data_IF_473505861683
#
_entry.id   IF_473505861683
#
_cell.length_a   1.000
_cell.length_b   1.000
_cell.length_c   1.000
_cell.angle_alpha   90.00
_cell.angle_beta   90.00
_cell.angle_gamma   90.00
#
_symmetry.space_group_name_H-M   'P 1'
#
loop_
_entity.id
_entity.type
_entity.pdbx_description
1 polymer ?
#
# COMPACT_ATOMS: atom_id res chain seq x y z
N UNK A 1 -19.17 -11.99 -18.29
CA UNK A 1 -19.23 -11.87 -16.97
C UNK A 1 -18.56 -10.49 -16.38
N UNK A 2 -18.51 -9.80 -15.41
CA UNK A 2 -17.66 -8.90 -15.20
C UNK A 2 -17.11 -8.70 -13.85
N UNK A 3 -16.11 -9.41 -13.75
CA UNK A 3 -15.91 -9.84 -12.39
C UNK A 3 -15.39 -9.02 -12.07
N UNK A 4 -14.16 -7.76 -12.45
CA UNK A 4 -13.27 -7.18 -12.36
C UNK A 4 -13.92 -5.86 -11.78
N UNK A 5 -14.96 -5.49 -11.81
CA UNK A 5 -15.79 -4.37 -10.98
C UNK A 5 -16.49 -4.82 -9.35
N UNK A 6 -15.99 -6.09 -9.37
CA UNK A 6 -16.63 -6.57 -7.70
C UNK A 6 -15.18 -6.39 -6.85
N UNK A 7 -13.83 -7.05 -8.35
CA UNK A 7 -12.52 -6.15 -7.28
C UNK A 7 -12.58 -4.65 -6.99
N UNK A 8 -12.96 -3.58 -8.19
CA UNK A 8 -12.80 -2.72 -8.07
C UNK A 8 -13.71 -1.93 -6.53
N UNK A 9 -14.59 -2.55 -6.44
CA UNK A 9 -15.71 -1.91 -5.40
C UNK A 9 -14.72 -2.33 -4.13
N UNK A 10 -14.27 -3.99 -3.82
CA UNK A 10 -13.78 -4.27 -3.09
C UNK A 10 -12.34 -3.04 -2.87
N UNK A 11 -11.65 -2.68 -3.36
CA UNK A 11 -10.60 -2.01 -3.18
C UNK A 11 -11.04 -0.95 -2.85
N UNK A 12 -12.10 0.01 -3.48
CA UNK A 12 -12.54 1.24 -3.26
C UNK A 12 -13.02 1.48 -1.65
N UNK A 13 -14.29 0.46 -1.15
CA UNK A 13 -14.56 0.27 -0.12
C UNK A 13 -13.14 -0.10 1.34
N UNK A 14 -12.77 -1.36 0.98
CA UNK A 14 -12.23 -2.04 2.24
C UNK A 14 -10.48 -1.91 1.83
N UNK A 15 -10.25 -1.54 0.83
CA UNK A 15 -8.79 -1.11 0.98
C UNK A 15 -8.31 0.35 0.54
N UNK A 16 -8.83 1.36 0.64
CA UNK A 16 -9.01 2.64 0.02
C UNK A 16 -7.81 3.28 0.49
N UNK A 17 -7.09 3.42 1.82
CA UNK A 17 -5.92 3.66 2.07
C UNK A 17 -4.51 2.93 1.64
N UNK A 18 -4.30 1.92 1.03
CA UNK A 18 -3.28 1.13 0.29
C UNK A 18 -3.33 1.61 -1.35
N UNK A 19 -1.72 1.24 -1.65
CA UNK A 19 -1.66 1.27 -3.05
C UNK A 19 -2.72 1.03 -3.89
N UNK A 20 -2.68 -0.16 -3.80
CA UNK A 20 -4.23 -0.92 -4.33
C UNK A 20 -5.62 -0.10 -4.19
N UNK A 21 -6.15 0.26 -3.49
CA UNK A 21 -6.95 1.37 -3.40
C UNK A 21 -6.71 2.59 -4.17
N UNK A 22 -5.43 3.34 -4.24
CA UNK A 22 -5.09 4.08 -5.31
C UNK A 22 -5.10 4.09 -6.49
N UNK A 23 -4.75 2.51 -6.71
CA UNK A 23 -4.94 2.31 -8.30
C UNK A 23 -6.20 1.68 -8.57
N UNK A 24 -7.01 1.62 -7.66
CA UNK A 24 -8.65 1.38 -7.52
C UNK A 24 -9.00 2.73 -8.17
N UNK A 25 -8.63 4.31 -7.66
CA UNK A 25 -9.41 5.20 -7.84
C UNK A 25 -9.25 5.87 -9.55
N UNK A 26 -7.75 5.18 -9.89
CA UNK A 26 -7.35 5.52 -11.03
C UNK A 26 -8.13 4.63 -12.50
N UNK A 27 -8.38 3.53 -12.10
CA UNK A 27 -8.90 2.25 -12.70
C UNK A 27 -10.76 2.32 -13.26
N UNK A 28 -11.04 3.16 -11.90
CA UNK A 28 -12.58 3.39 -11.83
C UNK A 28 -13.53 3.60 -13.12
N UNK A 29 -12.80 4.94 -13.81
CA UNK A 29 -13.97 4.95 -15.59
C UNK A 29 -13.46 4.17 -16.17
N UNK A 30 -12.34 3.28 -16.41
CA UNK A 30 -12.17 2.18 -17.45
C UNK A 30 -13.14 0.80 -17.35
N UNK A 31 -13.18 0.93 -15.87
CA UNK A 31 -13.73 -0.11 -15.07
C UNK A 31 -15.04 -0.41 -15.42
N UNK A 32 -15.69 0.93 -15.24
CA UNK A 32 -16.88 1.02 -15.40
C UNK A 32 -17.49 0.48 -16.52
N UNK A 33 -17.01 1.36 -17.64
CA UNK A 33 -17.01 0.86 -18.82
C UNK A 33 -16.51 -0.47 -19.57
N UNK A 34 -16.18 -1.32 -18.29
CA UNK A 34 -15.47 -3.00 -18.79
C UNK A 34 -14.43 -3.00 -19.59
N UNK A 35 -13.59 -2.03 -19.50
CA UNK A 35 -11.83 -1.15 -19.47
C UNK A 35 -11.21 -2.27 -18.33
N UNK A 36 -10.70 -3.57 -18.20
CA UNK A 36 -10.59 -4.13 -17.41
C UNK A 36 -8.89 -4.42 -16.98
N UNK A 37 -8.09 -4.14 -18.14
CA UNK A 37 -6.40 -4.30 -18.23
C UNK A 37 -5.76 -3.36 -17.22
N UNK A 38 -6.21 -1.87 -16.93
CA UNK A 38 -6.09 -1.15 -15.62
C UNK A 38 -5.58 -2.04 -14.18
N UNK A 39 -6.77 -2.83 -13.82
CA UNK A 39 -6.99 -3.87 -12.65
C UNK A 39 -6.23 -5.04 -13.25
N UNK A 40 -6.53 -5.19 -14.01
CA UNK A 40 -5.70 -6.93 -14.75
C UNK A 40 -3.81 -6.68 -14.51
N UNK A 41 -3.68 -5.76 -14.97
CA UNK A 41 -2.19 -5.73 -14.96
C UNK A 41 -1.49 -5.14 -13.99
N UNK A 42 -1.96 -3.71 -13.45
CA UNK A 42 -1.96 -3.25 -12.11
C UNK A 42 -1.86 -3.97 -10.61
N UNK A 43 -2.63 -5.14 -10.85
CA UNK A 43 -2.76 -5.76 -9.71
C UNK A 43 -2.19 -6.91 -10.35
N UNK A 44 -1.35 -7.52 -10.76
CA UNK A 44 -0.59 -9.23 -11.52
C UNK A 44 -1.96 -9.98 -11.09
N UNK A 45 -2.85 -10.10 -11.28
CA UNK A 45 -4.32 -11.19 -10.81
C UNK A 45 -3.30 -12.61 -11.39
N UNK A 46 -3.24 -12.65 -12.83
CA UNK A 46 -3.26 -13.44 -13.51
C UNK A 46 -1.75 -14.80 -12.99
N UNK A 47 -0.43 -13.73 -12.79
CA UNK A 47 0.71 -13.90 -11.81
C UNK A 47 0.94 -14.25 -10.78
N UNK A 48 -0.57 -14.00 -10.04
CA UNK A 48 -0.27 -14.41 -8.74
C UNK A 48 -1.49 -15.19 -8.11
N UNK A 49 -0.58 -16.70 -7.63
CA UNK A 49 -1.09 -17.91 -7.88
C UNK A 49 -2.14 -17.98 -6.25
N UNK A 50 -2.31 -17.08 -5.25
CA UNK A 50 -3.49 -16.82 -4.65
C UNK A 50 -4.52 -16.03 -5.69
N UNK A 51 -4.58 -15.08 -6.35
CA UNK A 51 -5.53 -13.86 -6.79
C UNK A 51 -6.29 -14.88 -8.13
N UNK A 52 -5.40 -15.86 -8.90
CA UNK A 52 -5.76 -16.82 -9.70
C UNK A 52 -6.84 -17.24 -9.21
N UNK A 53 -7.14 -18.20 -8.26
CA UNK A 53 -8.22 -19.06 -7.97
C UNK A 53 -9.45 -18.14 -7.96
N UNK A 54 -9.86 -16.86 -7.06
CA UNK A 54 -10.81 -16.57 -7.45
C UNK A 54 -11.38 -16.03 -8.97
N UNK A 55 -9.77 -16.13 -9.44
CA UNK A 55 -10.20 -15.10 -10.82
C UNK A 55 -10.93 -16.60 -11.77
N UNK A 56 -10.94 -17.19 -11.59
CA UNK A 56 -11.15 -18.64 -12.35
C UNK A 56 -12.52 -18.92 -11.77
N UNK A 57 -12.78 -19.21 -10.44
CA UNK A 57 -13.44 -19.59 -9.78
C UNK A 57 -15.06 -18.49 -9.60
N UNK A 58 -15.22 -17.30 -9.89
CA UNK A 58 -16.26 -16.20 -9.69
C UNK A 58 -16.58 -16.23 -10.57
N UNK A 59 -16.27 -15.80 -11.82
CA UNK A 59 -17.28 -16.38 -13.33
C UNK A 59 -18.05 -17.33 -13.55
N UNK A 60 -17.57 -18.73 -12.71
CA UNK A 60 -18.06 -19.63 -12.96
C UNK A 60 -19.07 -19.86 -11.93
N UNK A 61 -19.03 -19.60 -10.74
CA UNK A 61 -19.91 -19.12 -9.26
C UNK A 61 -21.10 -18.49 -10.33
N UNK A 62 -20.80 -16.71 -10.77
CA UNK A 62 -21.82 -16.50 -11.08
C UNK A 62 -22.67 -16.76 -12.35
N UNK A 63 -21.69 -17.18 -13.16
CA UNK A 63 -22.59 -17.72 -14.00
C UNK A 63 -23.85 -19.00 -13.57
N UNK A 64 -23.11 -20.01 -12.72
CA UNK A 64 -24.26 -20.70 -12.41
C UNK A 64 -25.74 -20.19 -11.89
N UNK A 65 -25.21 -18.67 -10.93
CA UNK A 65 -26.26 -18.16 -10.47
C UNK A 65 -27.10 -17.44 -11.37
N UNK A 66 -26.67 -17.01 -12.21
CA UNK A 66 -27.83 -16.81 -13.38
C UNK A 66 -28.27 -17.14 -14.15
N UNK A 67 -27.59 -18.17 -14.47
CA UNK A 67 -28.05 -19.52 -15.07
C UNK A 67 -29.40 -19.86 -14.08
N UNK A 68 -28.95 -20.03 -12.96
CA UNK A 68 -30.07 -20.95 -12.30
C UNK A 68 -31.80 -19.86 -12.04
N UNK A 69 -31.19 -18.61 -11.93
CA UNK A 69 -32.13 -17.53 -12.15
C UNK A 69 -32.83 -17.30 -13.23
N UNK A 70 -32.57 -17.48 -14.14
CA UNK A 70 -32.97 -17.25 -15.33
C UNK A 70 -33.34 -18.33 -15.83
N UNK A 71 -33.68 -19.81 -15.30
CA UNK A 71 -33.71 -21.18 -16.03
C UNK A 71 -35.23 -21.61 -14.59
N UNK A 72 -35.34 -20.80 -13.06
CA UNK A 72 -36.20 -20.70 -12.69
C UNK A 72 -37.61 -19.97 -13.26
N UNK A 73 -37.15 -18.85 -13.78
CA UNK A 73 -38.15 -18.03 -14.32
C UNK A 73 -38.55 -16.60 -13.32
N UNK A 74 -37.56 -16.52 -12.51
CA UNK A 74 -37.01 -15.43 -11.75
C UNK A 74 -36.79 -14.38 -12.77
N UNK A 75 -35.99 -14.56 -13.52
CA UNK A 75 -35.68 -13.33 -14.89
C UNK A 75 -36.32 -13.81 -16.13
N UNK A 76 -36.59 -12.59 -16.93
CA UNK A 76 -37.04 -12.71 -18.36
C UNK A 76 -35.64 -13.61 -18.75
N UNK A 77 -36.15 -14.01 -19.88
CA UNK A 77 -35.21 -14.52 -21.02
C UNK A 77 -34.27 -13.09 -21.40
N UNK A 78 -33.14 -13.30 -22.33
CA UNK A 78 -32.75 -11.81 -22.72
C UNK A 78 -33.55 -11.92 -24.17
N UNK A 79 -33.66 -10.31 -23.99
CA UNK A 79 -34.55 -9.87 -25.13
C UNK A 79 -33.57 -9.46 -26.46
N UNK A 80 -32.43 -8.70 -25.88
CA UNK A 80 -31.34 -8.13 -27.00
C UNK A 80 -29.97 -8.08 -26.46
N UNK A 81 -29.29 -8.21 -27.31
CA UNK A 81 -27.38 -8.34 -27.25
C UNK A 81 -27.57 -6.81 -26.58
N UNK A 82 -26.33 -6.54 -25.75
CA UNK A 82 -25.46 -5.48 -25.19
C UNK A 82 -24.36 -5.05 -25.71
N UNK A 83 -23.98 -4.16 -26.01
CA UNK A 83 -22.68 -3.91 -26.50
C UNK A 83 -21.59 -3.96 -24.77
N UNK A 84 -20.24 -5.02 -25.33
CA UNK A 84 -19.60 -5.24 -24.21
C UNK A 84 -19.39 -4.01 -22.86
N UNK A 85 -19.18 -2.37 -23.53
CA UNK A 85 -18.43 -1.57 -23.04
C UNK A 85 -20.09 -0.64 -22.16
N UNK A 86 -20.98 -1.65 -22.12
CA UNK A 86 -22.28 -0.70 -21.82
C UNK A 86 -21.78 -0.66 -19.82
N UNK A 87 -22.19 -0.18 -19.12
CA UNK A 87 -22.53 0.30 -17.47
C UNK A 87 -22.71 -0.97 -17.48
N UNK A 88 -22.66 -1.36 -15.76
CA UNK A 88 -23.36 -2.84 -15.15
C UNK A 88 -24.65 -2.72 -15.09
N UNK A 89 -25.28 -1.88 -14.74
CA UNK A 89 -26.90 -1.70 -14.16
C UNK A 89 -27.77 -1.46 -15.53
N UNK A 90 -26.93 -0.52 -16.31
CA UNK A 90 -27.43 -0.77 -17.71
C UNK A 90 -28.24 -1.60 -18.50
N UNK A 91 -26.55 -2.56 -18.40
CA UNK A 91 -26.56 -3.18 -19.25
C UNK A 91 -27.82 -4.49 -18.87
N UNK A 92 -27.87 -4.70 -17.66
CA UNK A 92 -28.82 -5.70 -17.13
C UNK A 92 -30.34 -5.38 -17.42
N UNK A 93 -30.63 -4.24 -17.60
CA UNK A 93 -32.20 -3.52 -18.02
C UNK A 93 -32.17 -3.80 -19.23
N UNK A 94 -30.89 -3.43 -20.44
CA UNK A 94 -31.55 -3.20 -21.66
C UNK A 94 -31.54 -5.12 -22.23
N UNK A 95 -30.34 -5.70 -21.44
CA UNK A 95 -30.55 -7.15 -21.72
C UNK A 95 -31.91 -7.72 -21.48
N UNK A 96 -32.59 -7.89 -20.43
CA UNK A 96 -33.76 -8.24 -20.19
C UNK A 96 -35.27 -7.49 -19.98
N UNK A 97 -35.00 -6.24 -20.40
CA UNK A 97 -36.55 -5.61 -20.56
C UNK A 97 -37.16 -4.90 -18.60
N UNK A 98 -36.02 -5.54 -17.81
CA UNK A 98 -36.94 -5.46 -16.85
C UNK A 98 -36.04 -5.05 -15.33
N UNK A 99 -36.43 -4.67 -14.80
CA UNK A 99 -36.15 -4.37 -13.32
C UNK A 99 -35.20 -5.35 -12.37
N UNK A 100 -35.71 -6.61 -12.32
CA UNK A 100 -35.59 -8.18 -12.39
C UNK A 100 -33.89 -8.13 -12.31
N UNK A 101 -33.51 -7.63 -13.72
CA UNK A 101 -32.02 -7.88 -14.04
C UNK A 101 -30.77 -7.35 -13.73
N UNK A 102 -31.48 -6.22 -13.51
CA UNK A 102 -30.78 -4.78 -12.65
C UNK A 102 -30.46 -5.54 -11.72
N UNK A 103 -31.83 -5.90 -10.78
CA UNK A 103 -30.96 -6.86 -9.20
C UNK A 103 -30.57 -7.82 -9.06
N UNK A 104 -30.80 -8.73 -9.77
CA UNK A 104 -29.86 -9.86 -10.25
C UNK A 104 -28.17 -9.29 -10.55
N UNK A 105 -28.00 -8.16 -11.16
CA UNK A 105 -26.70 -7.81 -11.41
C UNK A 105 -26.22 -7.10 -10.34
N UNK A 106 -26.74 -6.32 -9.37
CA UNK A 106 -26.54 -5.83 -7.83
C UNK A 106 -25.75 -7.47 -6.90
N UNK A 107 -27.01 -8.42 -7.48
CA UNK A 107 -26.83 -9.70 -6.54
C UNK A 107 -25.84 -10.46 -6.80
N UNK A 108 -25.32 -10.75 -7.97
CA UNK A 108 -24.05 -11.04 -8.84
C UNK A 108 -22.39 -10.21 -8.55
N UNK A 109 -22.79 -9.26 -8.36
CA UNK A 109 -21.70 -8.47 -7.83
C UNK A 109 -21.41 -8.15 -6.24
N UNK A 110 -22.68 -8.32 -5.35
CA UNK A 110 -22.06 -8.64 -3.63
C UNK A 110 -21.62 -9.74 -3.85
N UNK A 111 -22.14 -10.98 -4.54
CA UNK A 111 -21.76 -12.44 -4.47
C UNK A 111 -20.22 -12.48 -5.03
N UNK A 112 -19.86 -11.61 -5.74
CA UNK A 112 -18.40 -11.65 -6.43
C UNK A 112 -17.73 -11.16 -5.67
N UNK A 113 -18.06 -10.16 -5.04
CA UNK A 113 -17.23 -9.23 -3.65
C UNK A 113 -17.20 -10.12 -2.95
N UNK A 114 -17.90 -11.13 -1.94
CA UNK A 114 -18.08 -11.99 -0.97
C UNK A 114 -16.87 -13.13 -1.58
N UNK A 115 -17.01 -13.39 -2.81
CA UNK A 115 -16.01 -14.32 -3.52
C UNK A 115 -14.36 -14.17 -3.02
N UNK A 116 -14.21 -12.95 -3.08
CA UNK A 116 -12.94 -12.03 -3.52
C UNK A 116 -12.37 -11.79 -2.73
N UNK A 117 -13.11 -11.09 -1.78
CA UNK A 117 -12.61 -10.66 -0.18
C UNK A 117 -11.78 -11.66 0.74
N UNK A 118 -11.66 -12.70 0.57
CA UNK A 118 -10.85 -13.45 1.20
C UNK A 118 -9.93 -13.85 0.64
N UNK A 119 -9.66 -13.80 -0.70
CA UNK A 119 -8.59 -13.54 -0.94
C UNK A 119 -7.79 -12.00 -1.58
N UNK A 120 -8.29 -11.53 -1.30
CA UNK A 120 -7.90 -10.19 -1.18
C UNK A 120 -6.82 -10.08 -0.37
N UNK A 121 -7.28 -10.23 0.89
CA UNK A 121 -6.96 -10.12 2.09
C UNK A 121 -5.72 -11.24 2.41
N UNK A 122 -6.12 -12.41 2.28
CA UNK A 122 -4.90 -12.99 2.01
C UNK A 122 -3.16 -12.48 1.01
N UNK A 123 -4.24 -12.50 0.03
CA UNK A 123 -2.86 -11.27 -0.94
C UNK A 123 -2.26 -10.22 -0.19
N UNK A 124 -2.88 -9.70 0.76
CA UNK A 124 -2.31 -9.11 1.16
C UNK A 124 -1.20 -9.10 2.19
N UNK A 125 -1.50 -9.98 2.98
CA UNK A 125 -1.03 -10.52 4.39
C UNK A 125 0.26 -11.30 4.02
N UNK A 126 0.24 -12.34 2.55
CA UNK A 126 1.05 -12.85 2.25
C UNK A 126 2.03 -12.11 1.32
N UNK A 127 1.77 -10.67 0.36
CA UNK A 127 2.50 -9.57 0.20
C UNK A 127 3.63 -9.26 1.76
N UNK A 128 2.26 -8.28 2.65
CA UNK A 128 3.47 -8.26 3.77
C UNK A 128 4.06 -8.81 4.11
N UNK A 129 4.20 -10.39 4.62
CA UNK A 129 5.39 -10.99 5.10
C UNK A 129 6.47 -11.04 4.35
N UNK A 130 6.00 -11.29 2.62
CA UNK A 130 6.74 -11.08 2.09
C UNK A 130 7.94 -10.10 1.84
N UNK A 131 7.16 -8.97 2.28
CA UNK A 131 7.86 -7.39 1.67
C UNK A 131 9.05 -7.45 3.55
N UNK A 132 8.34 -7.56 4.54
CA UNK A 132 9.11 -8.07 5.93
C UNK A 132 10.81 -8.82 5.61
N UNK A 133 10.04 -9.84 5.14
CA UNK A 133 11.30 -10.79 4.75
C UNK A 133 12.46 -10.20 4.38
N UNK A 134 11.77 -9.39 3.30
CA UNK A 134 13.08 -8.75 2.20
C UNK A 134 13.69 -8.13 2.52
N UNK A 135 12.89 -6.97 3.62
CA UNK A 135 13.46 -5.97 4.54
C UNK A 135 14.23 -6.18 5.28
N UNK A 136 14.45 -7.66 6.18
CA UNK A 136 15.23 -8.22 7.07
C UNK A 136 16.34 -8.76 6.81
N UNK A 137 16.08 -9.57 5.51
CA UNK A 137 17.27 -9.31 4.26
C UNK A 137 17.97 -8.18 4.11
N UNK A 138 17.86 -6.91 3.34
CA UNK A 138 18.41 -5.88 3.75
C UNK A 138 19.21 -5.18 4.77
N UNK A 139 18.27 -5.48 5.84
CA UNK A 139 18.99 -4.96 6.93
C UNK A 139 20.25 -5.74 7.55
N UNK A 140 19.73 -7.17 7.35
CA UNK A 140 21.15 -7.98 7.69
C UNK A 140 22.17 -7.82 6.65
N UNK A 141 21.62 -7.72 5.41
CA UNK A 141 23.15 -7.65 4.23
C UNK A 141 23.86 -5.64 4.60
N UNK A 142 23.15 -4.88 5.52
CA UNK A 142 23.72 -3.58 5.43
C UNK A 142 24.62 -3.91 6.98
N UNK A 143 24.42 -4.21 7.52
CA UNK A 143 24.54 -4.86 9.22
C UNK A 143 26.19 -5.20 8.62
N UNK A 144 26.26 -6.53 7.97
CA UNK A 144 27.16 -7.54 7.61
C UNK A 144 27.93 -6.36 6.84
N UNK A 145 27.73 -5.65 5.97
CA UNK A 145 28.76 -4.15 5.35
C UNK A 145 29.42 -3.32 6.04
N UNK A 146 28.47 -2.84 7.24
CA UNK A 146 28.98 -2.02 8.20
C UNK A 146 30.11 -2.63 9.36
N UNK A 147 30.30 -4.14 9.58
CA UNK A 147 30.84 -4.75 9.85
C UNK A 147 32.61 -4.82 9.41
N UNK A 148 32.12 -5.17 8.24
CA UNK A 148 33.34 -5.36 6.85
C UNK A 148 33.88 -4.41 6.55
N UNK A 149 33.25 -3.15 7.11
CA UNK A 149 33.91 -2.12 6.37
C UNK A 149 33.83 -1.24 4.98
N UNK A 150 33.02 -2.51 4.03
CA UNK A 150 32.83 -1.89 2.83
C UNK A 150 31.51 -1.17 2.52
N UNK A 151 32.10 -0.31 1.92
CA UNK A 151 30.36 0.47 1.50
C UNK A 151 29.52 -0.20 1.10
N UNK A 152 28.26 -0.61 0.99
CA UNK A 152 27.29 -1.03 0.75
C UNK A 152 26.55 -0.03 -0.64
N UNK A 153 26.89 -0.76 -1.87
CA UNK A 153 26.04 -0.07 -2.74
C UNK A 153 24.85 -0.54 -3.08
N UNK A 154 23.75 -0.84 -2.27
CA UNK A 154 22.84 -1.34 -2.82
C UNK A 154 21.90 -0.60 -4.01
N UNK A 155 21.53 0.34 -4.28
CA UNK A 155 21.05 1.17 -5.22
C UNK A 155 21.65 0.66 -6.71
N UNK A 156 22.98 0.21 -6.59
CA UNK A 156 23.31 -0.53 -7.81
C UNK A 156 23.19 -1.48 -8.40
N UNK A 157 22.47 -2.40 -7.37
CA UNK A 157 22.37 -3.85 -7.18
C UNK A 157 21.16 -4.00 -8.43
N UNK A 158 21.57 -5.31 -9.24
CA UNK A 158 20.24 -5.63 -10.31
C UNK A 158 19.58 -6.25 -9.44
N UNK A 159 19.94 -7.65 -8.52
CA UNK A 159 19.21 -8.25 -7.16
C UNK A 159 18.15 -7.56 -6.91
N UNK A 160 17.49 -8.63 -5.90
CA UNK A 160 16.21 -8.21 -4.85
C UNK A 160 16.46 -7.17 -3.88
N UNK A 161 17.76 -7.20 -3.89
CA UNK A 161 18.49 -6.01 -2.60
C UNK A 161 18.26 -4.65 -3.15
N UNK A 162 18.81 -4.46 -4.56
CA UNK A 162 19.21 -3.38 -5.39
C UNK A 162 17.31 -2.91 -5.79
N UNK A 163 16.69 -3.90 -6.04
CA UNK A 163 15.12 -3.35 -6.23
C UNK A 163 14.39 -2.78 -4.91
N UNK A 164 14.30 -3.39 -3.86
CA UNK A 164 14.17 -3.17 -2.43
C UNK A 164 14.33 -2.03 -2.31
N UNK A 165 15.63 -1.44 -2.12
CA UNK A 165 16.87 -0.37 -1.91
C UNK A 165 16.18 0.94 -2.97
N UNK A 166 15.50 0.61 -4.21
CA UNK A 166 15.15 1.93 -4.97
C UNK A 166 13.87 1.96 -4.68
N UNK A 167 13.09 1.03 -4.35
CA UNK A 167 12.04 1.65 -4.08
C UNK A 167 11.46 1.83 -2.67
N UNK A 168 12.36 1.66 -1.82
CA UNK A 168 12.54 2.77 -0.37
C UNK A 168 13.28 3.76 -0.35
N UNK A 169 13.83 3.88 -1.27
CA UNK A 169 14.29 5.40 -1.81
C UNK A 169 13.58 6.22 -2.60
N UNK A 170 12.67 5.98 -3.18
CA UNK A 170 11.49 6.62 -3.86
C UNK A 170 10.17 6.63 -3.10
N UNK A 171 9.87 5.80 -2.19
CA UNK A 171 8.96 5.74 -1.03
C UNK A 171 9.40 6.75 0.27
N UNK A 172 11.25 6.91 0.77
CA UNK A 172 11.52 7.85 1.64
C UNK A 172 11.56 9.24 0.71
N UNK A 173 11.78 9.44 -0.02
CA UNK A 173 11.98 10.95 -0.78
C UNK A 173 10.32 11.07 -0.84
N UNK A 174 9.22 10.88 -0.93
CA UNK A 174 7.59 11.10 -0.79
C UNK A 174 7.70 11.41 0.58
N UNK A 175 8.22 9.82 1.64
CA UNK A 175 8.11 10.57 3.40
C UNK A 175 8.37 11.69 3.62
N UNK A 176 9.79 12.11 3.39
CA UNK A 176 10.56 13.44 3.19
C UNK A 176 9.47 14.52 2.83
N UNK A 177 8.46 14.64 2.16
CA UNK A 177 7.71 15.60 1.57
C UNK A 177 6.13 15.57 2.42
N UNK A 178 5.94 14.31 2.62
CA UNK A 178 4.34 14.09 3.17
C UNK A 178 4.03 14.21 4.50
N UNK A 179 5.35 14.31 5.26
CA UNK A 179 5.61 14.73 6.96
C UNK A 179 5.48 13.10 7.23
N UNK A 180 5.65 11.77 6.34
CA UNK A 180 5.46 10.97 7.02
C UNK A 180 6.45 10.34 7.91
N UNK A 181 7.33 10.52 7.94
CA UNK A 181 8.40 10.92 9.37
C UNK A 181 8.41 11.46 10.21
N UNK A 182 8.68 10.71 11.46
CA UNK A 182 8.55 11.31 13.08
C UNK A 182 9.66 10.59 14.00
N UNK A 183 9.76 12.24 14.60
CA UNK A 183 10.73 11.69 16.08
C UNK A 183 10.22 11.23 17.23
N UNK A 184 10.93 10.09 18.10
CA UNK A 184 10.71 9.78 18.93
C UNK A 184 12.02 10.00 19.55
N UNK A 185 11.24 10.73 21.41
CA UNK A 185 11.87 11.06 22.00
C UNK A 185 12.45 10.31 23.36
N UNK A 186 13.34 9.91 23.43
CA UNK A 186 14.55 8.98 24.31
C UNK A 186 14.90 10.19 25.49
N UNK A 187 14.29 10.17 26.76
CA UNK A 187 14.43 10.77 28.14
C UNK A 187 15.99 10.57 28.24
N UNK A 188 16.54 11.80 29.12
CA UNK A 188 17.84 11.81 29.12
C UNK A 188 17.49 11.81 30.86
N UNK A 189 18.23 11.12 31.60
CA UNK A 189 18.09 11.90 33.00
C UNK A 189 19.60 12.24 33.71
N UNK A 190 19.77 12.72 35.03
CA UNK A 190 21.23 13.34 35.62
C UNK A 190 21.38 12.11 36.87
N UNK A 191 22.03 12.23 37.60
CA UNK A 191 22.55 10.82 38.71
C UNK A 191 21.28 11.75 39.48
N UNK A 192 20.32 12.19 39.60
CA UNK A 192 19.89 12.65 40.63
C UNK A 192 18.24 12.23 40.22
N UNK A 193 18.18 11.65 39.27
CA UNK A 193 16.78 11.56 38.39
C UNK A 193 16.01 12.06 37.91
N UNK A 194 16.13 13.46 37.56
CA UNK A 194 15.98 14.42 37.00
C UNK A 194 16.02 14.57 35.57
N UNK A 195 14.72 14.63 34.81
CA UNK A 195 14.96 14.61 33.27
C UNK A 195 16.03 16.29 32.54
N UNK A 196 16.86 16.16 32.43
CA UNK A 196 17.62 17.42 31.54
C UNK A 196 17.47 17.28 30.17
N UNK A 197 16.85 16.60 29.83
CA UNK A 197 17.12 16.46 28.06
C UNK A 197 16.40 15.38 27.89
N UNK A 198 16.75 15.50 26.18
CA UNK A 198 15.85 13.82 25.45
C UNK A 198 16.73 14.13 24.08
N UNK A 199 16.62 12.56 23.47
CA UNK A 199 17.45 11.88 22.10
C UNK A 199 16.45 12.04 20.96
N UNK A 200 16.39 13.20 20.23
CA UNK A 200 15.44 12.90 18.86
C UNK A 200 15.87 11.68 18.30
N UNK A 201 14.97 10.92 18.24
CA UNK A 201 15.33 9.16 16.98
C UNK A 201 14.46 9.42 15.59
N UNK A 202 15.03 9.66 14.57
CA UNK A 202 14.31 9.33 13.39
C UNK A 202 13.47 8.24 13.53
N UNK A 203 12.09 7.91 13.11
CA UNK A 203 11.16 6.79 13.01
C UNK A 203 10.54 6.90 11.66
N UNK A 204 10.60 5.74 11.19
CA UNK A 204 9.76 5.66 9.36
C UNK A 204 9.11 4.36 9.61
N UNK A 205 7.63 4.25 9.66
CA UNK A 205 6.40 3.49 9.63
C UNK A 205 5.83 3.51 8.39
N UNK A 206 6.60 2.51 7.40
CA UNK A 206 6.10 2.36 6.19
C UNK A 206 4.61 1.45 5.80
N UNK A 207 4.00 1.97 5.05
CA UNK A 207 2.81 0.91 4.98
C UNK A 207 2.93 -0.30 4.75
N UNK A 208 3.85 -0.78 4.03
CA UNK A 208 4.15 -2.15 3.40
C UNK A 208 5.06 -3.05 4.36
N UNK A 209 5.80 -2.41 4.72
CA UNK A 209 7.17 -3.25 4.92
C UNK A 209 7.28 -2.44 6.77
N UNK A 210 6.35 -2.21 7.17
CA UNK A 210 6.36 -1.74 9.08
C UNK A 210 7.22 -0.39 9.56
N UNK A 211 8.05 -0.72 10.48
CA UNK A 211 8.81 -0.01 11.28
C UNK A 211 10.41 -0.19 10.44
N UNK A 212 10.73 0.88 9.33
CA UNK A 212 12.20 0.88 8.75
C UNK A 212 13.51 1.17 10.07
N UNK A 213 14.46 0.28 9.64
CA UNK A 213 15.45 0.55 10.51
C UNK A 213 16.22 1.54 10.48
N UNK A 214 16.59 2.60 11.21
CA UNK A 214 17.08 3.78 11.16
C UNK A 214 18.02 4.17 10.51
N UNK A 215 19.41 3.36 10.69
CA UNK A 215 20.82 3.52 9.90
C UNK A 215 20.18 3.24 8.48
N UNK A 216 19.47 2.40 7.82
CA UNK A 216 19.30 2.20 6.18
C UNK A 216 18.13 3.28 6.10
N UNK A 217 17.55 4.53 6.83
CA UNK A 217 17.05 5.34 6.66
C UNK A 217 18.02 5.98 5.82
N UNK A 218 18.97 6.68 6.86
CA UNK A 218 20.61 7.77 6.78
C UNK A 218 21.32 6.93 5.55
N UNK A 219 21.62 5.52 5.24
CA UNK A 219 22.24 5.23 4.28
C UNK A 219 21.63 4.90 2.87
N UNK A 220 20.07 4.91 3.15
CA UNK A 220 19.19 4.70 1.57
C UNK A 220 19.48 6.68 0.53
N UNK A 221 19.02 7.15 2.07
CA UNK A 221 19.57 9.06 1.78
C UNK A 221 20.61 9.03 1.27
N UNK A 222 21.57 8.91 1.87
CA UNK A 222 22.90 9.24 1.36
C UNK A 222 23.60 8.85 -0.03
N UNK A 223 23.43 7.24 -0.10
CA UNK A 223 23.74 6.70 -1.84
C UNK A 223 22.68 7.34 -2.53
N UNK A 224 21.45 7.61 -2.10
CA UNK A 224 20.41 7.92 -3.07
C UNK A 224 20.59 9.83 -3.24
N UNK A 225 21.58 10.50 -2.34
CA UNK A 225 21.33 11.78 -3.10
C UNK A 225 20.24 12.79 -2.32
N UNK A 226 20.13 12.18 -1.41
CA UNK A 226 19.12 12.88 -0.65
C UNK A 226 18.83 13.51 1.03
N UNK A 227 20.49 13.41 1.22
CA UNK A 227 20.54 12.97 2.50
C UNK A 227 20.46 14.40 3.04
N UNK A 228 20.91 15.31 2.92
CA UNK A 228 20.26 17.01 3.04
C UNK A 228 19.48 17.50 3.06
N UNK A 229 18.64 17.07 2.22
CA UNK A 229 16.94 17.07 2.24
C UNK A 229 16.55 16.54 3.50
N UNK A 230 16.61 14.93 3.83
CA UNK A 230 16.30 14.54 5.22
C UNK A 230 16.77 14.73 6.14
N UNK A 231 17.65 15.87 6.13
CA UNK A 231 18.52 16.63 7.54
C UNK A 231 17.82 17.94 8.44
N UNK A 232 17.30 18.62 6.37
CA UNK A 232 16.86 19.76 6.67
C UNK A 232 15.18 19.52 7.16
N UNK A 233 14.95 17.94 7.08
CA UNK A 233 13.48 17.52 7.59
C UNK A 233 13.50 17.29 9.27
N UNK A 234 14.30 16.97 9.43
CA UNK A 234 15.00 16.07 11.11
C UNK A 234 15.01 17.69 11.51
N UNK A 235 15.71 18.47 11.09
CA UNK A 235 15.98 19.61 11.78
C UNK A 235 14.68 21.01 11.85
N UNK A 236 13.58 20.28 10.99
CA UNK A 236 12.52 21.63 10.96
C UNK A 236 11.64 20.42 12.44
N UNK A 237 11.48 19.30 11.89
CA UNK A 237 10.92 18.50 13.04
C UNK A 237 10.84 18.63 14.52
N UNK A 238 12.32 18.57 14.86
CA UNK A 238 12.88 18.87 15.97
C UNK A 238 12.43 20.45 16.65
N UNK A 239 12.86 21.38 15.69
CA UNK A 239 12.69 22.80 15.95
C UNK A 239 11.19 22.44 15.86
N UNK A 240 10.22 22.19 15.25
CA UNK A 240 8.53 22.13 15.69
C UNK A 240 8.32 21.78 17.17
N UNK A 241 9.02 20.71 17.48
CA UNK A 241 8.80 20.25 18.59
C UNK A 241 9.25 20.69 19.63
N UNK A 242 10.42 21.57 19.62
CA UNK A 242 11.10 22.69 20.40
C UNK A 242 9.82 23.60 21.26
N UNK A 243 9.26 24.28 19.80
CA UNK A 243 8.47 25.15 19.84
C UNK A 243 7.40 25.03 20.78
N UNK A 244 6.91 23.56 20.35
CA UNK A 244 5.42 23.07 20.80
C UNK A 244 5.59 22.92 22.24
N UNK A 245 6.99 22.88 22.92
CA UNK A 245 6.71 22.30 24.27
C UNK A 245 7.53 23.49 24.88
N UNK A 246 7.65 24.41 24.39
CA UNK A 246 8.50 25.75 25.06
C UNK A 246 7.21 26.02 26.19
N UNK A 247 8.45 26.41 27.12
CA UNK A 247 7.61 26.43 28.85
C UNK A 247 7.10 25.90 29.56
N UNK A 248 7.17 24.40 28.86
CA UNK A 248 6.56 23.21 29.84
C UNK A 248 7.95 22.64 30.36
N UNK A 249 9.49 23.00 30.01
CA UNK A 249 10.82 22.72 30.69
C UNK A 249 11.27 23.45 31.13
N UNK A 250 12.24 23.74 32.26
CA UNK A 250 13.26 24.45 32.26
C UNK A 250 14.02 24.93 31.32
N UNK A 251 14.93 26.24 31.40
CA UNK A 251 15.83 26.44 30.56
C UNK A 251 16.78 25.88 29.97
N UNK A 252 17.35 24.89 31.01
CA UNK A 252 18.20 24.15 30.65
C UNK A 252 17.95 22.57 29.82
N UNK A 253 16.69 22.47 29.49
CA UNK A 253 16.51 20.99 28.78
C UNK A 253 16.74 21.39 27.41
N UNK A 254 18.24 20.04 27.26
CA UNK A 254 18.14 19.92 25.87
C UNK A 254 17.70 18.57 25.17
N UNK A 255 17.61 18.99 23.41
CA UNK A 255 17.20 18.18 22.89
C UNK A 255 18.42 17.72 21.71
N UNK A 256 19.16 16.83 22.31
CA UNK A 256 20.16 16.10 21.08
C UNK A 256 19.76 15.38 19.81
N UNK A 257 19.98 15.59 18.49
CA UNK A 257 19.77 14.12 17.45
C UNK A 257 21.06 13.98 16.34
N UNK A 258 21.13 13.03 15.85
CA UNK A 258 21.98 12.87 15.02
C UNK A 258 22.20 13.32 13.74
N UNK A 259 22.99 13.85 13.51
CA UNK A 259 23.04 14.37 11.62
C UNK A 259 24.61 13.78 11.57
N UNK A 260 24.25 13.37 9.86
CA UNK A 260 25.59 12.69 9.46
C UNK A 260 26.86 13.65 9.06
N UNK A 261 27.51 14.27 9.73
CA UNK A 261 28.32 15.16 8.93
C UNK A 261 28.98 14.81 7.31
N UNK A 262 28.41 15.20 6.37
CA UNK A 262 29.02 14.74 5.07
C UNK A 262 30.54 15.33 4.91
N UNK A 263 31.04 14.31 4.49
CA UNK A 263 32.21 14.62 4.02
C UNK A 263 32.35 14.48 2.37
#
# INVERSE_FOLDING_TARGET
>A
MRTTICVLLLLLFFFRKTRLGNLSKIAFFPVVFNLNEVLTFGIPIVLNPVMVIPFISTPVVLYCIAYAATASGLIPGLITTVPWSTPILISGYIATGSVRGVLLQLFLVATGMAVYYPFIRLNKRVQEVSAHKRLDTLVEALKRCEQETEPPQFLSRIDSLGMISRVLLDDLKDAIKDDTLFMLYQPQFDADGRCIGAEALLRWNHSLYGWIYPPLIIYLAKEGGVLQQLEEKIIDMVARSISRTAGRYDGDFKISFNISVGY
#
